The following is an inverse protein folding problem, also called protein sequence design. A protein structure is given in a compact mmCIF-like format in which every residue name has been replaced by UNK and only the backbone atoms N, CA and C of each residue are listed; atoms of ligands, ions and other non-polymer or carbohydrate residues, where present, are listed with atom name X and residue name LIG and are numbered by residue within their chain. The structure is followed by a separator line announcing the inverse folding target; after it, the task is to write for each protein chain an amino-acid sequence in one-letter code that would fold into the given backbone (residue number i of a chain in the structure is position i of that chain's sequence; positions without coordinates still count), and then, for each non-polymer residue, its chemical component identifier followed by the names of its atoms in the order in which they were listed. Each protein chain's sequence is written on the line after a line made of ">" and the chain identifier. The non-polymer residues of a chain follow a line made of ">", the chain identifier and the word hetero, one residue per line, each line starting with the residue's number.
data_IF_842502922747
#
_entry.id   IF_842502922747
#
_cell.length_a   1.000
_cell.length_b   1.000
_cell.length_c   1.000
_cell.angle_alpha   90.00
_cell.angle_beta   90.00
_cell.angle_gamma   90.00
#
_symmetry.space_group_name_H-M   'P 1'
#
loop_
_entity.id
_entity.type
_entity.pdbx_description
1 polymer ?
#
# COMPACT_ATOMS: atom_id res chain seq x y z
N UNK A 1 -3.71 0.51 10.39
CA UNK A 1 -5.21 -0.01 9.98
C UNK A 1 -5.67 -1.70 10.71
N UNK A 2 -5.38 -2.60 9.40
CA UNK A 2 -5.77 -3.99 9.96
C UNK A 2 -5.18 -4.37 10.88
N UNK A 3 -3.62 -4.21 11.63
CA UNK A 3 -3.23 -4.53 13.04
C UNK A 3 -4.01 -4.02 13.73
N UNK A 4 -3.97 -2.68 14.18
CA UNK A 4 -4.18 -1.67 14.83
C UNK A 4 -5.54 -1.62 15.65
N UNK A 5 -6.93 -2.30 14.17
CA UNK A 5 -8.04 -2.61 14.46
C UNK A 5 -8.16 -4.39 14.15
N UNK A 6 -7.02 -4.81 14.55
CA UNK A 6 -7.23 -6.51 15.06
C UNK A 6 -7.50 -7.24 14.00
N UNK A 7 -7.91 -7.04 12.75
CA UNK A 7 -7.98 -7.50 11.84
C UNK A 7 -7.21 -8.75 11.14
N UNK A 8 -5.87 -8.65 11.23
CA UNK A 8 -4.55 -9.34 10.96
C UNK A 8 -3.76 -8.91 12.54
N UNK A 9 -3.73 -10.66 13.22
CA UNK A 9 -2.77 -10.73 14.44
C UNK A 9 -1.44 -11.16 13.72
N UNK A 10 -0.62 -11.60 15.00
CA UNK A 10 0.36 -12.27 14.75
C UNK A 10 0.87 -13.65 14.03
N UNK A 11 -0.72 -14.41 14.68
CA UNK A 11 -0.01 -15.78 14.04
C UNK A 11 -0.84 -15.38 12.36
N UNK A 12 -1.60 -14.48 12.06
CA UNK A 12 -2.14 -14.42 10.48
C UNK A 12 -0.74 -14.04 10.11
N UNK A 13 0.15 -13.07 10.38
CA UNK A 13 1.54 -12.87 9.92
C UNK A 13 2.39 -13.74 9.58
N UNK A 14 2.65 -14.46 10.67
CA UNK A 14 3.18 -16.27 10.55
C UNK A 14 2.95 -16.71 9.06
N UNK A 15 1.52 -16.88 9.06
CA UNK A 15 0.95 -17.55 7.67
C UNK A 15 1.06 -16.59 6.45
N UNK A 16 0.84 -15.56 6.55
CA UNK A 16 1.07 -14.62 5.77
C UNK A 16 2.71 -14.53 5.17
N UNK A 17 3.86 -14.95 5.83
CA UNK A 17 5.08 -14.75 5.88
C UNK A 17 4.92 -16.39 5.01
N UNK A 18 4.99 -17.37 5.58
CA UNK A 18 4.91 -18.52 4.89
C UNK A 18 4.06 -18.87 3.86
N UNK A 19 2.80 -17.93 3.20
CA UNK A 19 2.31 -18.14 2.04
C UNK A 19 3.68 -17.32 0.89
N UNK A 20 4.13 -15.97 1.31
CA UNK A 20 4.74 -15.51 0.35
C UNK A 20 5.97 -16.29 0.29
N UNK A 21 6.57 -16.68 1.48
CA UNK A 21 8.04 -17.98 1.18
C UNK A 21 7.70 -18.63 0.13
N UNK A 22 6.55 -19.36 -0.25
CA UNK A 22 6.06 -20.49 -1.89
C UNK A 22 6.05 -19.45 -2.97
N UNK A 23 5.80 -18.39 -2.63
CA UNK A 23 5.73 -17.76 -4.60
C UNK A 23 7.60 -17.42 -4.62
N UNK A 24 7.17 -17.76 -6.07
CA UNK A 24 8.33 -17.85 -6.83
C UNK A 24 8.23 -16.97 -7.95
N UNK A 25 9.03 -15.29 -7.46
CA UNK A 25 8.85 -14.37 -8.70
C UNK A 25 9.74 -15.07 -9.30
N UNK A 26 9.48 -13.89 -10.41
CA UNK A 26 10.46 -13.59 -11.61
C UNK A 26 11.31 -12.88 -11.28
N UNK A 27 13.06 -13.57 -11.76
CA UNK A 27 14.43 -13.13 -11.14
C UNK A 27 14.50 -11.08 -11.20
N UNK A 28 13.47 -10.57 -12.31
CA UNK A 28 13.41 -9.48 -12.15
C UNK A 28 12.74 -8.64 -11.26
N UNK A 29 11.94 -8.93 -10.14
CA UNK A 29 11.19 -8.53 -9.41
C UNK A 29 12.12 -8.19 -8.02
N UNK A 30 13.04 -9.30 -8.33
CA UNK A 30 14.22 -8.87 -6.63
C UNK A 30 13.81 -9.78 -5.71
N UNK A 31 14.30 -9.50 -4.85
CA UNK A 31 13.68 -10.47 -3.26
C UNK A 31 12.47 -9.98 -2.59
N UNK A 32 12.30 -11.17 -2.53
CA UNK A 32 10.63 -11.44 -1.53
C UNK A 32 10.80 -10.54 0.24
N UNK A 33 9.95 -9.65 0.53
CA UNK A 33 10.02 -8.91 1.55
C UNK A 33 10.31 -10.18 2.94
N UNK A 34 11.41 -10.27 3.21
CA UNK A 34 11.22 -11.30 4.59
C UNK A 34 11.31 -10.89 5.95
N UNK A 35 10.91 -11.38 7.08
CA UNK A 35 10.72 -10.52 8.31
C UNK A 35 9.31 -9.95 8.76
N UNK A 36 7.77 -10.31 7.62
CA UNK A 36 6.61 -9.45 8.34
C UNK A 36 6.50 -10.12 9.26
N UNK A 37 6.94 -11.28 9.86
CA UNK A 37 6.28 -11.76 10.90
C UNK A 37 6.93 -11.45 12.29
N UNK A 38 8.35 -10.72 12.24
CA UNK A 38 8.65 -10.72 13.63
C UNK A 38 8.33 -9.50 14.08
N UNK A 39 8.58 -9.29 15.46
CA UNK A 39 7.62 -8.75 16.63
C UNK A 39 7.56 -7.17 16.29
N UNK A 40 8.49 -6.46 15.33
CA UNK A 40 7.95 -5.01 14.62
C UNK A 40 7.20 -4.81 12.91
N UNK A 41 6.46 -6.03 12.66
CA UNK A 41 5.98 -6.11 11.77
C UNK A 41 6.89 -5.68 10.35
N UNK A 42 6.01 -4.73 9.78
CA UNK A 42 6.86 -4.40 8.21
C UNK A 42 7.73 -3.37 8.49
N UNK A 43 7.85 -3.33 9.72
CA UNK A 43 8.87 -1.70 9.95
C UNK A 43 10.34 -1.46 8.93
N UNK A 44 11.12 -3.09 9.42
CA UNK A 44 12.18 -3.13 8.63
C UNK A 44 12.25 -3.08 6.79
N UNK A 45 11.12 -2.82 6.39
CA UNK A 45 11.24 -2.76 4.68
C UNK A 45 11.65 -1.49 4.50
N UNK A 46 12.33 -1.41 3.06
CA UNK A 46 12.70 -0.82 2.55
C UNK A 46 11.28 -0.18 1.80
N UNK A 47 11.63 1.48 0.72
CA UNK A 47 10.89 1.53 0.45
C UNK A 47 10.22 0.99 -0.91
N UNK A 48 11.70 -0.13 -1.49
CA UNK A 48 11.48 -0.88 -2.69
C UNK A 48 11.14 -2.19 -2.49
N UNK A 49 11.10 -2.45 -1.24
CA UNK A 49 10.33 -3.87 -0.51
C UNK A 49 8.91 -3.53 -0.21
N UNK A 50 8.58 -2.68 -0.02
CA UNK A 50 7.44 -2.20 0.17
C UNK A 50 6.38 -1.85 -1.09
N UNK A 51 6.79 -1.18 -2.35
CA UNK A 51 6.87 -0.98 -3.55
C UNK A 51 6.27 -3.14 -3.72
N UNK A 52 7.11 -3.48 -4.09
CA UNK A 52 7.23 -4.90 -4.58
C UNK A 52 6.24 -5.42 -3.78
N UNK A 53 5.83 -5.49 -2.26
CA UNK A 53 4.75 -6.29 -1.62
C UNK A 53 3.68 -6.06 -2.44
N UNK A 54 3.18 -4.61 -1.96
CA UNK A 54 1.99 -4.50 -2.01
C UNK A 54 1.48 -4.22 -4.11
N UNK A 55 2.50 -4.37 -4.89
CA UNK A 55 2.06 -4.29 -6.00
C UNK A 55 2.04 -5.50 -6.73
N UNK A 56 3.02 -6.58 -5.81
CA UNK A 56 3.06 -7.67 -6.51
C UNK A 56 2.54 -9.26 -5.77
N UNK A 57 2.17 -9.03 -4.15
CA UNK A 57 2.13 -9.66 -3.26
C UNK A 57 0.89 -9.86 -2.41
N UNK A 58 0.29 -8.58 -2.36
CA UNK A 58 -0.64 -8.14 -0.96
C UNK A 58 -1.65 -8.96 -1.26
N UNK A 59 -2.22 -8.33 -2.68
CA UNK A 59 -2.95 -9.08 -3.03
C UNK A 59 -3.61 -10.53 -3.03
N UNK A 60 -2.24 -11.10 -3.02
CA UNK A 60 -2.31 -12.78 -3.19
C UNK A 60 -2.53 -13.20 -1.65
N UNK A 61 -1.60 -12.88 -0.50
CA UNK A 61 -1.08 -13.11 0.62
C UNK A 61 -2.17 -12.32 1.36
N UNK A 62 -2.76 -11.35 1.14
CA UNK A 62 -3.51 -10.85 1.94
C UNK A 62 -5.21 -11.36 2.11
N UNK A 63 -5.43 -11.84 0.97
CA UNK A 63 -6.74 -11.53 0.44
C UNK A 63 -7.74 -12.94 1.47
N UNK A 64 -7.00 -14.01 1.79
CA UNK A 64 -8.03 -14.84 2.74
C UNK A 64 -7.71 -14.21 4.10
N UNK A 65 -7.22 -12.95 4.71
CA UNK A 65 -7.50 -12.77 5.75
C UNK A 65 -8.27 -11.51 5.98
N UNK A 66 -8.85 -10.78 4.73
CA UNK A 66 -9.43 -9.61 5.10
C UNK A 66 -10.70 -10.09 4.35
N UNK A 67 -11.66 -9.16 5.27
CA UNK A 67 -13.09 -9.31 4.81
C UNK A 67 -13.66 -8.29 3.46
N UNK A 68 -14.65 -8.53 3.14
CA UNK A 68 -15.27 -7.67 1.59
C UNK A 68 -14.64 -6.72 1.31
N UNK A 69 -14.50 -5.54 2.60
CA UNK A 69 -14.33 -4.09 2.66
C UNK A 69 -13.68 -3.84 2.35
N UNK A 70 -12.43 -4.66 3.49
CA UNK A 70 -10.92 -4.60 3.48
C UNK A 70 -10.33 -4.85 2.34
N UNK A 71 -10.53 -6.09 1.46
CA UNK A 71 -10.38 -6.61 0.35
C UNK A 71 -10.57 -5.50 -1.02
N UNK A 72 -11.70 -4.30 -0.98
CA UNK A 72 -11.89 -3.33 -1.64
C UNK A 72 -10.99 -2.30 -1.63
N UNK A 73 -9.98 -1.85 -0.42
CA UNK A 73 -9.51 -1.48 0.43
C UNK A 73 -8.31 -1.99 -0.66
N UNK A 74 -7.49 -2.74 -0.54
CA UNK A 74 -6.74 -3.40 -0.51
C UNK A 74 -6.40 -3.46 -2.09
N UNK A 75 -7.87 -3.55 -3.16
CA UNK A 75 -7.99 -3.52 -4.39
C UNK A 75 -7.18 -1.98 -5.13
N UNK A 76 -8.56 -1.07 -4.70
CA UNK A 76 -8.00 0.54 -4.95
C UNK A 76 -6.38 0.86 -4.56
N UNK A 77 -6.05 0.65 -3.52
CA UNK A 77 -4.77 0.74 -3.18
C UNK A 77 -3.80 0.36 -3.98
N UNK A 78 -3.63 -1.05 -4.87
CA UNK A 78 -2.76 -1.68 -5.19
C UNK A 78 -3.20 -0.84 -6.79
N UNK A 79 -4.37 -0.90 -7.33
CA UNK A 79 -4.07 -0.10 -8.25
C UNK A 79 -3.65 1.35 -8.64
N UNK A 80 -4.26 2.39 -7.52
CA UNK A 80 -3.61 3.52 -7.22
C UNK A 80 -1.98 3.24 -7.24
N UNK A 81 -1.56 2.46 -6.96
CA UNK A 81 0.19 2.23 -6.66
C UNK A 81 0.67 1.97 -7.78
N UNK A 82 0.15 0.47 -8.78
CA UNK A 82 0.36 0.86 -9.92
C UNK A 82 0.57 1.27 -10.85
N UNK A 83 -0.57 2.60 -10.64
CA UNK A 83 -0.28 3.72 -11.79
C UNK A 83 0.38 5.09 -11.13
N UNK A 84 1.21 4.75 -10.34
CA UNK A 84 1.76 6.24 -9.53
C UNK A 84 3.01 5.65 -10.11
N UNK A 85 3.35 4.42 -9.81
CA UNK A 85 5.06 3.99 -10.13
C UNK A 85 5.26 4.05 -11.44
N UNK A 86 4.16 4.11 -12.44
CA UNK A 86 4.94 4.36 -13.95
C UNK A 86 5.87 5.03 -14.31
N UNK A 87 6.52 4.90 -14.85
CA UNK A 87 7.64 5.91 -15.36
C UNK A 87 7.13 7.16 -16.48
N UNK A 88 6.07 6.82 -17.10
CA UNK A 88 5.31 7.66 -17.93
C UNK A 88 3.63 7.26 -17.77
N UNK A 89 3.08 8.55 -17.46
CA UNK A 89 1.62 8.60 -16.95
C UNK A 89 0.79 9.26 -17.31
N UNK A 90 -0.35 9.24 -18.12
CA UNK A 90 -0.80 9.86 -18.66
C UNK A 90 -1.68 11.28 -17.48
N UNK A 91 -2.49 12.42 -17.70
CA UNK A 91 -3.35 13.19 -16.87
C UNK A 91 -4.43 12.26 -16.72
N UNK A 92 -5.33 11.48 -17.78
CA UNK A 92 -5.98 10.76 -17.23
C UNK A 92 -5.93 9.41 -16.09
N UNK A 93 -4.65 8.76 -16.49
CA UNK A 93 -4.29 7.92 -15.19
C UNK A 93 -3.95 8.41 -14.06
N UNK A 94 -3.90 9.86 -13.58
CA UNK A 94 -3.34 10.21 -12.28
C UNK A 94 -4.61 10.54 -12.03
N UNK A 95 -5.88 10.83 -13.02
CA UNK A 95 -7.15 11.04 -12.52
C UNK A 95 -7.95 9.45 -12.17
N UNK A 96 -7.63 8.71 -12.61
CA UNK A 96 -8.23 7.40 -11.98
C UNK A 96 -7.55 7.19 -10.77
N UNK A 97 -6.26 7.23 -10.71
CA UNK A 97 -4.90 7.03 -9.24
C UNK A 97 -5.59 7.87 -7.98
N UNK A 98 -6.48 8.66 -8.33
CA UNK A 98 -6.80 9.51 -7.29
C UNK A 98 -8.42 9.78 -7.05
N UNK A 99 -9.05 9.24 -7.81
CA UNK A 99 -10.74 8.65 -7.46
C UNK A 99 -10.16 7.61 -6.77
N UNK A 100 -8.83 6.04 -7.30
CA UNK A 100 -8.82 4.96 -6.46
C UNK A 100 -8.62 5.47 -4.77
N UNK A 101 -7.78 6.60 -5.08
CA UNK A 101 -6.86 7.24 -3.48
C UNK A 101 -8.42 7.41 -2.50
N UNK A 102 -9.72 8.78 -3.26
CA UNK A 102 -10.69 8.75 -2.67
C UNK A 102 -11.52 7.86 -2.12
N UNK A 103 -11.73 6.45 -2.99
CA UNK A 103 -12.27 5.32 -2.56
C UNK A 103 -11.79 4.74 -1.18
N UNK A 104 -10.73 4.70 -1.28
CA UNK A 104 -10.12 4.03 -0.10
C UNK A 104 -10.30 4.83 1.11
N UNK A 105 -10.10 6.29 1.09
CA UNK A 105 -10.40 7.00 2.23
C UNK A 105 -12.06 7.04 2.62
N UNK A 106 -12.83 6.77 1.71
CA UNK A 106 -14.26 6.36 1.94
C UNK A 106 -14.92 5.59 2.51
N UNK A 107 -13.85 4.85 2.11
CA UNK A 107 -13.76 3.01 2.42
C UNK A 107 -13.11 3.35 4.19
N UNK A 108 -12.26 3.71 4.15
CA UNK A 108 -11.74 3.76 5.57
C UNK A 108 -12.46 4.69 6.92
N UNK A 109 -12.83 5.42 6.19
CA UNK A 109 -13.90 6.44 6.94
C UNK A 109 -15.42 5.81 7.69
N UNK A 110 -15.57 5.18 6.54
CA UNK A 110 -17.29 4.42 7.11
C UNK A 110 -16.83 3.13 7.58
N UNK A 111 -15.80 2.29 7.58
CA UNK A 111 -15.63 0.85 8.33
C UNK A 111 -15.29 1.36 9.56
N UNK A 112 -14.01 2.19 9.41
CA UNK A 112 -13.05 2.45 10.60
C UNK A 112 -13.53 4.21 11.26
N UNK A 113 -14.15 4.80 11.03
CA UNK A 113 -14.59 6.34 11.37
C UNK A 113 -13.54 7.03 11.08
N UNK A 114 -13.25 8.30 10.80
CA UNK A 114 -12.72 9.63 10.42
C UNK A 114 -11.46 9.73 11.41
N UNK A 115 -11.74 9.30 12.52
CA UNK A 115 -10.34 9.27 13.36
C UNK A 115 -8.92 8.05 12.90
N UNK A 116 -9.68 7.61 11.88
CA UNK A 116 -8.96 6.28 10.75
C UNK A 116 -8.19 6.90 10.10
N UNK A 117 -8.91 8.22 9.46
CA UNK A 117 -8.26 9.31 8.33
C UNK A 117 -6.88 10.03 8.34
N UNK A 118 -5.86 9.59 8.55
CA UNK A 118 -4.48 10.03 9.10
C UNK A 118 -3.96 11.06 8.13
N UNK A 119 -3.20 12.29 9.06
CA UNK A 119 -2.74 13.39 8.07
C UNK A 119 -2.08 13.04 6.41
N UNK A 120 -1.32 11.94 6.71
CA UNK A 120 -0.80 11.24 5.54
C UNK A 120 -2.02 10.45 4.57
N UNK A 121 -2.68 9.90 5.00
CA UNK A 121 -3.78 9.42 3.90
C UNK A 121 -4.44 10.66 3.43
N UNK A 122 -4.69 11.51 4.01
CA UNK A 122 -5.79 12.97 2.71
C UNK A 122 -4.22 13.51 2.37
N UNK A 123 -2.69 13.65 2.52
CA UNK A 123 -1.96 14.15 2.20
C UNK A 123 -1.92 13.41 0.32
N UNK A 124 -2.21 12.28 0.67
CA UNK A 124 -2.30 11.19 -0.88
C UNK A 124 -2.63 11.85 -1.86
N UNK A 125 -3.70 12.64 -1.19
CA UNK A 125 -5.15 12.97 -2.34
C UNK A 125 -4.66 14.11 -3.58
N UNK A 126 -3.32 15.17 -2.65
CA UNK A 126 -2.48 16.20 -3.24
C UNK A 126 -1.83 15.77 -4.29
N UNK A 127 -1.28 14.06 -4.53
CA UNK A 127 0.07 13.75 -5.26
C UNK A 127 -0.82 13.71 -7.01
N UNK A 128 -2.27 13.63 -7.74
CA UNK A 128 -2.53 14.14 -8.45
C UNK A 128 -2.11 15.45 -8.96
N UNK A 129 -2.60 16.36 -8.30
CA UNK A 129 -1.94 17.64 -8.51
C UNK A 129 -0.66 17.94 -8.45
N UNK A 130 0.47 17.78 -7.56
CA UNK A 130 1.45 17.10 -7.09
C UNK A 130 2.65 16.62 -8.55
N UNK A 131 1.59 15.46 -9.38
CA UNK A 131 2.18 14.76 -10.53
C UNK A 131 1.59 16.02 -12.00
N UNK A 132 0.56 16.54 -11.48
CA UNK A 132 0.63 17.39 -12.84
C UNK A 132 1.49 18.61 -13.20
N UNK A 133 1.69 19.40 -11.90
CA UNK A 133 2.46 20.48 -11.82
C UNK A 133 4.12 20.24 -11.59
N UNK A 134 4.81 18.87 -11.07
CA UNK A 134 6.15 18.38 -11.50
C UNK A 134 6.51 17.42 -12.16
N UNK A 135 5.25 16.35 -12.65
CA UNK A 135 5.68 15.48 -13.41
C UNK A 135 5.54 14.18 -12.95
N UNK A 136 5.84 13.34 -13.53
CA UNK A 136 5.59 11.91 -12.63
C UNK A 136 6.52 11.94 -11.84
N UNK A 137 5.69 10.53 -10.87
CA UNK A 137 6.15 10.47 -9.35
C UNK A 137 8.04 10.19 -9.61
N UNK A 138 7.95 9.55 -10.56
CA UNK A 138 9.00 9.12 -10.67
C UNK A 138 10.62 10.19 -10.53
N UNK A 139 9.99 11.20 -10.91
CA UNK A 139 11.04 12.37 -11.22
C UNK A 139 11.24 12.94 -9.97
N UNK A 140 10.58 13.16 -8.70
CA UNK A 140 10.74 13.48 -7.42
C UNK A 140 10.64 12.33 -6.12
N UNK A 141 10.68 11.18 -7.08
CA UNK A 141 10.35 10.15 -6.15
C UNK A 141 10.80 9.53 -4.47
N UNK A 142 11.97 10.14 -4.16
CA UNK A 142 12.90 10.23 -2.77
C UNK A 142 11.42 10.72 -1.88
N UNK A 143 10.79 11.95 -2.00
CA UNK A 143 9.73 12.95 -0.94
C UNK A 143 8.68 11.75 -0.92
N UNK A 144 8.13 11.50 -1.44
CA UNK A 144 6.71 10.97 -1.60
C UNK A 144 6.64 9.88 -0.97
N UNK A 145 7.61 8.80 -1.37
CA UNK A 145 7.89 7.57 -0.81
C UNK A 145 8.26 7.73 1.02
N UNK A 146 9.37 8.32 1.41
CA UNK A 146 9.14 8.76 2.85
C UNK A 146 7.83 9.15 3.54
N UNK A 147 7.31 9.78 2.66
CA UNK A 147 5.75 10.54 2.93
C UNK A 147 4.90 8.91 3.09
N UNK A 148 5.03 8.32 2.20
CA UNK A 148 3.94 6.92 2.13
C UNK A 148 4.15 5.78 3.02
N UNK A 149 5.82 5.44 3.03
CA UNK A 149 6.39 5.04 4.31
C UNK A 149 5.95 5.65 5.70
N UNK A 150 5.84 6.45 5.59
CA UNK A 150 4.74 7.48 7.32
C UNK A 150 3.39 6.99 7.06
N UNK A 151 2.63 6.88 6.42
CA UNK A 151 1.32 6.17 5.78
C UNK A 151 1.33 4.56 6.44
N UNK A 152 2.58 4.06 5.37
CA UNK A 152 2.36 2.51 5.55
C UNK A 152 2.86 2.25 6.76
N UNK A 153 3.55 2.62 7.53
CA UNK A 153 3.89 2.12 9.04
C UNK A 153 2.74 1.93 9.91
N UNK A 154 1.94 3.15 10.02
CA UNK A 154 0.69 2.58 10.48
C UNK A 154 -0.26 2.14 10.41
N UNK A 155 -0.55 1.35 8.63
CA UNK A 155 -0.97 -0.02 8.40
C UNK A 155 -1.07 -1.12 9.04
N UNK A 156 0.30 -0.96 9.76
CA UNK A 156 1.09 -2.20 10.34
C UNK A 156 1.53 -2.23 11.62
N UNK A 157 1.93 -1.22 12.18
CA UNK A 157 2.00 -0.69 13.47
C UNK A 157 0.98 -0.91 14.72
#
# INVERSE_FOLDING_TARGET
>A
LWLGHGKINMDDLTKIQKNMNNIHPPSEIGRIPHKIDIGKGFSNLTANEWKNFFLIYARVVLWDFLDQEDRKILVHFSQACSILVRRIVTIKNLDDAHEHLIEILKLIETNYGEVSITPNLHLSLHLNKCCKDYGPLYSFWCFSFERMNGILGWYLQ
#
